data_IF_027466044609
#
_entry.id   IF_027466044609
#
_cell.length_a   1.000
_cell.length_b   1.000
_cell.length_c   1.000
_cell.angle_alpha   90.00
_cell.angle_beta   90.00
_cell.angle_gamma   90.00
#
_symmetry.space_group_name_H-M   'P 1'
#
loop_
_entity.id
_entity.type
_entity.pdbx_description
1 polymer ?
#
# COMPACT_ATOMS: atom_id res chain seq x y z
N UNK A 1 -22.50 9.44 -9.10
CA UNK A 1 -22.30 9.96 -7.59
C UNK A 1 -20.93 10.61 -7.26
N UNK A 2 -20.93 11.86 -6.18
CA UNK A 2 -19.92 12.53 -6.01
C UNK A 2 -20.03 12.79 -4.55
N UNK A 3 -18.96 12.23 -3.57
CA UNK A 3 -19.60 12.33 -2.21
C UNK A 3 -17.90 13.54 -2.00
N UNK A 4 -18.30 13.97 -1.15
CA UNK A 4 -17.83 15.48 -0.20
C UNK A 4 -17.36 14.78 1.19
N UNK A 5 -16.24 14.81 1.54
CA UNK A 5 -15.88 14.15 3.12
C UNK A 5 -15.13 15.52 3.61
N UNK A 6 -15.91 16.01 4.85
CA UNK A 6 -15.92 17.37 5.81
C UNK A 6 -15.02 17.27 6.48
N UNK A 7 -15.22 15.99 7.07
CA UNK A 7 -15.02 15.46 8.54
C UNK A 7 -14.79 14.17 8.56
N UNK A 8 -14.60 13.48 10.11
CA UNK A 8 -14.18 12.00 10.15
C UNK A 8 -15.63 11.51 10.54
N UNK A 9 -16.57 12.01 10.93
CA UNK A 9 -17.77 10.79 11.41
C UNK A 9 -18.30 10.97 9.54
N UNK A 10 -18.53 11.57 9.04
CA UNK A 10 -18.32 11.12 7.43
C UNK A 10 -17.42 10.21 6.64
N UNK A 11 -16.15 10.48 6.99
CA UNK A 11 -15.20 9.71 6.48
C UNK A 11 -15.99 7.55 6.91
N UNK A 12 -16.46 7.79 8.37
CA UNK A 12 -16.38 6.85 8.75
C UNK A 12 -17.64 5.94 8.53
N UNK A 13 -18.48 7.01 8.16
CA UNK A 13 -19.77 6.76 7.81
C UNK A 13 -20.05 6.02 6.34
N UNK A 14 -19.29 6.74 5.51
CA UNK A 14 -18.56 6.12 3.94
C UNK A 14 -18.18 4.88 4.13
N UNK A 15 -17.32 4.63 4.89
CA UNK A 15 -16.54 3.32 4.83
C UNK A 15 -17.81 2.07 5.22
N UNK A 16 -18.50 2.81 6.26
CA UNK A 16 -19.45 1.52 6.74
C UNK A 16 -20.46 1.28 5.61
N UNK A 17 -21.07 2.45 5.12
CA UNK A 17 -21.98 2.53 3.80
C UNK A 17 -21.39 1.78 2.79
N UNK A 18 -19.65 1.86 2.65
CA UNK A 18 -19.06 1.05 1.28
C UNK A 18 -19.16 -0.46 1.63
N UNK A 19 -18.52 -0.72 3.13
CA UNK A 19 -18.24 -2.10 2.99
C UNK A 19 -19.45 -2.65 3.41
N UNK A 20 -20.71 -2.07 3.41
CA UNK A 20 -22.26 -2.80 3.37
C UNK A 20 -22.51 -2.96 2.29
N UNK A 21 -22.03 -3.07 1.06
CA UNK A 21 -22.33 -2.90 -0.62
C UNK A 21 -23.43 -2.21 -0.76
N UNK A 22 -23.53 -0.99 0.17
CA UNK A 22 -24.49 -0.20 -0.65
C UNK A 22 -24.38 0.65 -1.52
N UNK A 23 -23.01 0.66 -1.99
CA UNK A 23 -23.12 1.15 -3.67
C UNK A 23 -22.93 -0.04 -4.98
N UNK A 24 -23.28 -0.91 -4.38
CA UNK A 24 -23.49 -2.35 -5.50
C UNK A 24 -24.67 -2.62 -5.52
N UNK A 25 -25.16 -3.26 -6.79
CA UNK A 25 -25.85 -4.06 -7.14
C UNK A 25 -25.01 -5.19 -8.32
N UNK A 26 -25.26 -6.45 -7.67
CA UNK A 26 -24.71 -7.36 -8.43
C UNK A 26 -23.32 -7.85 -8.75
N UNK A 27 -22.62 -7.07 -7.77
CA UNK A 27 -21.18 -7.13 -8.05
C UNK A 27 -21.04 -5.91 -8.88
N UNK A 28 -21.93 -4.64 -9.46
CA UNK A 28 -21.56 -3.35 -10.39
C UNK A 28 -21.92 -2.55 -9.43
N UNK A 29 -21.36 -0.97 -9.44
CA UNK A 29 -21.19 0.14 -8.94
C UNK A 29 -23.05 0.57 -9.27
N UNK A 30 -23.70 1.32 -8.85
CA UNK A 30 -25.11 1.71 -9.17
C UNK A 30 -24.50 2.74 -9.82
N UNK A 31 -23.75 3.34 -9.86
CA UNK A 31 -23.55 4.59 -10.49
C UNK A 31 -22.07 5.08 -10.80
N UNK A 32 -20.93 5.76 -11.25
CA UNK A 32 -19.99 6.65 -11.36
C UNK A 32 -19.47 6.72 -9.77
N UNK A 33 -19.24 6.36 -9.22
CA UNK A 33 -18.48 6.98 -7.93
C UNK A 33 -17.14 7.47 -7.92
N UNK A 34 -16.91 8.56 -7.38
CA UNK A 34 -15.97 9.88 -6.85
C UNK A 34 -16.01 10.44 -5.88
N UNK A 35 -14.95 9.92 -5.09
CA UNK A 35 -14.91 10.69 -3.21
C UNK A 35 -14.22 11.29 -3.58
N UNK A 36 -13.80 12.79 -2.62
CA UNK A 36 -13.07 13.86 -2.67
C UNK A 36 -12.93 14.15 -1.42
N UNK A 37 -12.08 14.37 -0.51
CA UNK A 37 -11.60 15.30 0.52
C UNK A 37 -11.66 16.75 0.86
N UNK A 38 -12.26 17.54 1.02
CA UNK A 38 -12.53 18.69 1.52
C UNK A 38 -12.19 19.17 3.11
N UNK A 39 -11.31 18.31 3.56
CA UNK A 39 -10.96 18.42 4.57
C UNK A 39 -9.31 17.81 5.04
N UNK A 40 -8.97 17.71 6.16
CA UNK A 40 -8.12 16.64 7.03
C UNK A 40 -8.90 16.06 7.73
N UNK A 41 -8.37 14.26 7.81
CA UNK A 41 -9.37 13.61 8.57
C UNK A 41 -8.75 13.23 9.76
N UNK A 42 -9.17 13.40 10.68
CA UNK A 42 -8.07 12.28 11.87
C UNK A 42 -9.95 11.52 12.42
N UNK A 43 -8.87 10.56 12.50
CA UNK A 43 -9.30 8.85 12.99
C UNK A 43 -9.00 8.53 14.15
N UNK A 44 -9.43 8.62 15.04
CA UNK A 44 -9.18 8.32 16.81
C UNK A 44 -9.50 7.21 17.40
N UNK A 45 -10.19 6.16 16.66
CA UNK A 45 -10.50 5.05 17.01
C UNK A 45 -8.96 4.00 16.90
N UNK A 46 -8.85 3.34 17.49
CA UNK A 46 -7.50 2.33 17.41
C UNK A 46 -6.97 1.65 16.53
N UNK A 47 -8.02 1.57 15.23
CA UNK A 47 -7.94 0.71 14.39
C UNK A 47 -9.17 1.73 13.22
N UNK A 48 -8.77 1.34 11.67
CA UNK A 48 -9.21 2.00 10.77
C UNK A 48 -9.81 0.47 9.76
N UNK A 49 -11.07 0.51 9.72
CA UNK A 49 -11.33 -0.86 8.87
C UNK A 49 -11.44 -0.94 7.61
N UNK A 50 -10.52 -1.21 6.06
CA UNK A 50 -10.07 -1.68 5.15
C UNK A 50 -11.08 -0.81 4.60
N UNK A 51 -11.28 0.09 3.72
CA UNK A 51 -12.73 -0.21 2.89
C UNK A 51 -12.23 -0.35 1.20
N UNK A 52 -13.77 -1.49 0.78
CA UNK A 52 -13.42 -2.80 0.01
C UNK A 52 -12.98 -3.66 0.37
N UNK A 53 -13.66 -4.86 -0.39
CA UNK A 53 -13.52 -6.03 0.25
C UNK A 53 -13.43 -7.16 -1.40
N UNK A 54 -12.70 -8.49 -1.17
CA UNK A 54 -12.91 -9.08 -2.27
C UNK A 54 -14.51 -9.53 -3.14
N UNK A 55 -15.36 -9.30 -1.77
CA UNK A 55 -16.80 -9.35 -1.97
C UNK A 55 -17.41 -8.27 -2.56
N UNK A 56 -17.12 -6.75 -1.89
CA UNK A 56 -17.20 -5.47 -2.72
C UNK A 56 -15.55 -4.76 -2.53
N UNK A 57 -14.94 -4.97 -4.16
CA UNK A 57 -13.99 -4.56 -4.04
C UNK A 57 -14.41 -2.42 -4.55
N UNK A 58 -13.22 -1.99 -3.86
CA UNK A 58 -13.51 -0.26 -4.10
C UNK A 58 -13.05 -0.09 -5.58
N UNK A 59 -14.30 0.32 -6.31
CA UNK A 59 -14.28 0.61 -7.75
C UNK A 59 -14.86 1.74 -7.57
N UNK A 60 -14.20 2.76 -8.48
CA UNK A 60 -14.41 4.59 -8.15
C UNK A 60 -12.99 5.34 -8.31
N UNK A 61 -13.29 6.42 -7.85
CA UNK A 61 -11.96 7.30 -7.38
C UNK A 61 -12.12 8.22 -6.56
N UNK A 62 -11.05 7.52 -5.90
CA UNK A 62 -10.63 8.43 -3.91
C UNK A 62 -9.89 9.42 -4.62
N UNK A 63 -10.17 10.71 -4.61
CA UNK A 63 -9.30 11.88 -4.37
C UNK A 63 -9.08 12.81 -3.20
N UNK A 64 -7.52 12.73 -2.76
CA UNK A 64 -7.74 13.25 -1.11
C UNK A 64 -7.55 14.62 -1.77
N UNK A 65 -7.74 15.22 -2.63
CA UNK A 65 -7.55 16.62 -3.15
C UNK A 65 -6.69 17.57 -2.41
N UNK A 66 -5.35 16.88 -1.72
CA UNK A 66 -4.51 17.59 -1.22
C UNK A 66 -4.42 17.48 0.45
N UNK A 67 -5.49 16.83 0.96
CA UNK A 67 -5.45 16.38 2.46
C UNK A 67 -4.84 15.16 3.09
N UNK A 68 -4.83 15.25 4.29
CA UNK A 68 -4.30 13.94 4.98
C UNK A 68 -5.26 13.61 5.55
N UNK A 69 -5.35 12.12 5.90
CA UNK A 69 -5.55 11.05 6.70
C UNK A 69 -4.82 10.86 7.78
N UNK A 70 -5.12 10.91 8.84
CA UNK A 70 -4.28 10.65 10.22
C UNK A 70 -5.14 9.92 10.86
N UNK A 71 -4.46 8.31 11.32
CA UNK A 71 -5.07 7.09 12.18
C UNK A 71 -3.93 6.46 13.03
N UNK A 72 -4.49 6.03 13.94
CA UNK A 72 -3.90 5.21 14.65
C UNK A 72 -3.15 3.94 14.30
N UNK A 73 -3.79 3.24 12.98
CA UNK A 73 -3.67 2.06 12.48
C UNK A 73 -4.68 1.86 11.52
N UNK A 74 -4.49 0.78 10.75
CA UNK A 74 -5.16 0.19 9.71
C UNK A 74 -4.88 -0.86 9.70
N UNK A 75 -6.25 -2.33 9.76
CA UNK A 75 -6.36 -3.19 9.78
C UNK A 75 -6.04 -4.08 11.32
N UNK A 76 -6.91 -4.79 11.83
CA UNK A 76 -6.99 -4.75 13.25
C UNK A 76 -6.31 -5.78 13.36
N UNK A 77 -5.91 -6.95 12.73
CA UNK A 77 -5.32 -8.15 13.41
C UNK A 77 -4.05 -8.98 12.00
N UNK A 78 -3.27 -9.63 12.53
CA UNK A 78 -2.03 -10.10 11.65
C UNK A 78 -3.03 -11.15 10.92
N UNK A 79 -3.96 -11.82 10.69
CA UNK A 79 -4.53 -12.83 10.08
C UNK A 79 -5.29 -12.37 9.06
N UNK A 80 -5.29 -10.87 8.76
CA UNK A 80 -6.14 -10.54 7.71
C UNK A 80 -5.57 -10.10 6.29
N UNK A 81 -6.31 -10.85 5.70
CA UNK A 81 -5.56 -10.88 4.19
C UNK A 81 -5.77 -9.13 3.80
N UNK A 82 -5.60 -8.50 2.53
CA UNK A 82 -5.68 -7.25 2.07
C UNK A 82 -6.01 -5.83 2.59
N UNK A 83 -4.81 -5.78 3.42
CA UNK A 83 -4.76 -4.46 4.42
C UNK A 83 -4.28 -3.36 3.96
N UNK A 84 -5.15 -2.42 4.23
CA UNK A 84 -4.52 -1.00 3.59
C UNK A 84 -6.24 -0.03 4.13
N UNK A 85 -5.70 1.16 3.63
CA UNK A 85 -6.50 1.95 3.49
C UNK A 85 -7.97 1.51 2.87
N UNK A 86 -7.16 0.96 1.51
CA UNK A 86 -8.28 -0.11 0.80
C UNK A 86 -7.68 -1.20 0.83
N UNK A 87 -8.79 -2.21 1.24
CA UNK A 87 -8.59 -3.49 1.32
C UNK A 87 -8.31 -4.44 0.24
N UNK A 88 -9.07 -4.09 -0.84
CA UNK A 88 -9.49 -4.31 -2.39
C UNK A 88 -9.65 -3.07 -2.99
N UNK A 89 -9.05 -3.16 -4.17
CA UNK A 89 -9.23 -1.97 -4.67
C UNK A 89 -9.16 -2.63 -6.28
N UNK A 90 -10.51 -2.33 -7.33
CA UNK A 90 -10.98 -2.70 -8.75
C UNK A 90 -10.64 -1.86 -9.36
N UNK A 91 -10.32 -1.93 -10.91
CA UNK A 91 -10.65 -1.08 -11.84
C UNK A 91 -10.73 0.63 -11.13
N UNK A 92 -9.89 0.94 -10.11
CA UNK A 92 -10.05 2.34 -9.31
C UNK A 92 -8.83 3.04 -10.12
N UNK A 93 -9.17 4.51 -9.29
CA UNK A 93 -8.30 5.76 -9.26
C UNK A 93 -7.97 6.33 -7.75
N UNK A 94 -7.02 6.49 -6.82
CA UNK A 94 -6.90 6.43 -5.78
C UNK A 94 -5.54 7.89 -5.98
N UNK A 95 -6.02 8.84 -4.99
CA UNK A 95 -4.68 10.25 -5.85
C UNK A 95 -4.54 11.25 -4.76
N UNK A 96 -3.77 11.82 -4.86
CA UNK A 96 -3.22 13.63 -4.11
C UNK A 96 -3.92 13.34 -2.74
N UNK A 97 -4.00 11.83 -2.03
CA UNK A 97 -3.82 11.83 -0.29
C UNK A 97 -2.84 11.33 0.05
N UNK A 98 -2.55 11.94 1.24
CA UNK A 98 -1.87 11.70 2.30
C UNK A 98 -1.92 11.26 3.40
N UNK A 99 -1.88 10.10 3.72
CA UNK A 99 -2.11 9.21 4.84
C UNK A 99 -0.61 8.89 5.65
N UNK A 100 -0.95 9.47 7.63
CA UNK A 100 -0.29 9.20 8.32
C UNK A 100 -0.77 7.91 9.06
N UNK A 101 -0.12 6.82 9.88
CA UNK A 101 -0.48 6.27 10.45
C UNK A 101 0.35 5.71 11.12
N UNK A 102 0.15 5.26 12.55
CA UNK A 102 1.39 4.87 13.58
C UNK A 102 1.83 3.26 12.84
N UNK A 103 1.11 2.40 12.28
CA UNK A 103 1.11 1.42 11.57
C UNK A 103 0.19 0.64 10.77
N UNK A 104 0.43 -0.20 10.18
CA UNK A 104 -0.68 -1.25 9.07
C UNK A 104 -0.20 -3.03 9.45
N UNK A 105 -1.21 -3.58 10.24
CA UNK A 105 -1.16 -4.79 9.97
C UNK A 105 -2.06 -5.63 9.66
N UNK A 106 -1.23 -6.90 8.85
CA UNK A 106 -2.08 -7.93 8.16
C UNK A 106 -1.31 -9.20 8.20
N UNK A 107 -2.10 -10.59 7.57
CA UNK A 107 -0.67 -11.12 6.78
C UNK A 107 -0.77 -11.35 5.94
N UNK A 108 -1.12 -11.26 4.52
CA UNK A 108 -1.09 -11.01 3.08
C UNK A 108 -1.62 -9.81 2.37
N UNK A 109 -0.58 -9.63 1.68
CA UNK A 109 -1.28 -7.81 0.57
C UNK A 109 -1.63 -6.86 1.90
N UNK A 110 -0.19 -6.38 1.91
CA UNK A 110 -0.40 -5.59 3.48
C UNK A 110 0.54 -3.87 2.54
N UNK A 111 -0.43 -3.04 2.71
CA UNK A 111 0.08 -1.63 2.46
C UNK A 111 -0.84 -0.46 3.01
N UNK A 112 -0.20 0.69 3.03
CA UNK A 112 -0.58 1.46 3.47
C UNK A 112 -2.04 2.20 2.66
N UNK A 113 -1.84 2.45 1.34
CA UNK A 113 -3.34 3.24 0.74
C UNK A 113 -4.20 1.44 0.22
N UNK A 114 -3.22 0.34 -0.49
CA UNK A 114 -3.77 -0.89 -0.39
C UNK A 114 -3.47 -2.10 -0.34
N UNK A 115 -4.11 -2.95 -0.05
CA UNK A 115 -3.81 -4.10 0.06
C UNK A 115 -3.71 -4.75 -1.16
N UNK A 116 -4.45 -5.33 -1.61
CA UNK A 116 -4.83 -5.73 -3.23
C UNK A 116 -5.18 -4.94 -4.27
N UNK A 117 -4.39 -4.17 -4.99
CA UNK A 117 -4.94 -2.96 -6.44
C UNK A 117 -4.64 -3.87 -7.51
N UNK A 118 -6.19 -3.92 -8.19
CA UNK A 118 -6.37 -5.01 -9.72
C UNK A 118 -6.50 -3.68 -10.56
N UNK A 119 -5.93 -3.88 -11.68
CA UNK A 119 -6.11 -2.57 -12.40
C UNK A 119 -6.21 -1.33 -11.98
N UNK A 120 -5.71 -1.01 -10.81
CA UNK A 120 -5.94 0.61 -9.74
C UNK A 120 -4.83 1.48 -10.64
N UNK A 121 -4.75 2.71 -10.51
CA UNK A 121 -3.84 3.48 -10.85
C UNK A 121 -3.75 4.06 -9.17
N UNK A 122 -2.54 4.56 -8.88
CA UNK A 122 -2.33 4.87 -7.27
C UNK A 122 -1.42 6.44 -7.54
N UNK A 123 -1.87 7.43 -7.48
CA UNK A 123 -1.14 8.47 -7.92
C UNK A 123 -0.68 9.37 -6.87
N UNK A 124 0.47 10.28 -6.70
CA UNK A 124 0.23 11.56 -5.84
C UNK A 124 0.26 11.39 -4.98
N UNK A 125 0.70 10.51 -4.07
CA UNK A 125 -0.01 10.26 -2.75
C UNK A 125 1.24 10.17 -1.78
N UNK A 126 0.79 10.64 -0.34
CA UNK A 126 2.48 10.40 0.12
C UNK A 126 1.75 9.89 1.54
N UNK A 127 2.49 8.50 1.94
CA UNK A 127 2.23 7.77 3.07
C UNK A 127 3.66 7.60 4.22
N UNK A 128 2.88 7.97 5.46
CA UNK A 128 4.04 7.25 6.50
C UNK A 128 3.43 6.55 7.60
N UNK A 129 3.73 5.64 8.33
CA UNK A 129 4.32 5.02 9.16
C UNK A 129 4.34 3.36 8.71
N UNK A 130 4.56 2.71 9.22
CA UNK A 130 5.05 0.94 9.94
C UNK A 130 4.04 0.22 9.17
N UNK A 131 4.45 -1.19 8.19
CA UNK A 131 3.61 -2.23 7.53
C UNK A 131 4.13 -3.18 8.18
N UNK A 132 3.71 -4.06 8.42
CA UNK A 132 3.70 -5.06 9.21
C UNK A 132 2.69 -6.36 8.63
N UNK A 133 3.70 -7.37 7.87
CA UNK A 133 2.47 -8.52 7.56
C UNK A 133 3.64 -9.75 7.32
N UNK A 134 3.03 -10.96 6.97
CA UNK A 134 3.62 -11.68 6.65
C UNK A 134 4.29 -11.96 5.05
N UNK A 135 3.49 -12.13 4.17
CA UNK A 135 3.73 -12.06 3.14
C UNK A 135 3.35 -10.83 1.74
N UNK A 136 3.99 -10.38 0.74
CA UNK A 136 3.90 -9.40 -0.02
C UNK A 136 3.18 -7.50 0.87
N UNK A 137 4.47 -7.36 1.49
CA UNK A 137 4.39 -6.45 2.23
C UNK A 137 5.21 -5.45 1.54
N UNK A 138 4.32 -4.02 0.90
CA UNK A 138 4.88 -3.01 0.54
C UNK A 138 4.33 -1.83 1.34
N UNK A 139 5.31 -0.40 1.45
CA UNK A 139 4.95 0.71 2.27
C UNK A 139 3.86 1.48 1.55
N UNK A 140 3.22 0.75 0.47
CA UNK A 140 2.27 1.79 -0.25
C UNK A 140 1.19 0.77 -0.43
N UNK A 141 1.64 -0.26 -1.28
CA UNK A 141 0.79 -1.30 -1.98
C UNK A 141 1.16 -2.38 -1.45
N UNK A 142 0.57 -3.39 -0.70
CA UNK A 142 0.72 -5.03 -0.99
C UNK A 142 1.26 -5.79 -1.94
N UNK A 143 0.00 -5.96 -3.15
CA UNK A 143 -0.15 -6.62 -4.38
C UNK A 143 -0.40 -5.45 -5.37
N UNK A 144 -0.02 -4.80 -6.69
CA UNK A 144 -0.27 -4.52 -7.99
C UNK A 144 -0.17 -5.06 -9.21
N UNK A 145 -1.48 -5.48 -9.37
CA UNK A 145 -1.62 -6.32 -10.44
C UNK A 145 -2.58 -5.44 -11.77
N UNK A 146 -2.20 -5.67 -13.13
CA UNK A 146 -2.78 -4.69 -14.20
C UNK A 146 -3.03 -3.33 -14.05
N UNK A 147 -1.90 -2.60 -13.15
CA UNK A 147 -2.01 -0.73 -13.02
C UNK A 147 -0.84 -0.23 -12.50
N UNK A 148 -1.17 0.64 -12.14
CA UNK A 148 -0.11 1.65 -11.88
C UNK A 148 0.65 2.59 -10.68
N UNK A 149 1.27 2.97 -10.20
CA UNK A 149 1.90 3.57 -9.07
C UNK A 149 2.80 5.20 -9.71
N UNK A 150 2.42 5.41 -9.44
CA UNK A 150 3.13 7.13 -9.81
C UNK A 150 3.78 8.14 -9.04
N UNK A 151 4.85 8.95 -8.72
CA UNK A 151 4.61 10.09 -8.25
C UNK A 151 4.34 9.80 -6.49
N UNK A 152 4.28 8.87 -6.41
CA UNK A 152 4.26 8.63 -4.60
C UNK A 152 5.33 8.70 -3.75
N UNK A 153 5.07 8.38 -2.53
CA UNK A 153 6.47 8.88 -1.35
C UNK A 153 5.66 8.02 -0.23
N UNK A 154 6.84 7.32 0.26
CA UNK A 154 6.72 6.07 1.51
C UNK A 154 8.10 6.49 2.38
N UNK A 155 7.22 6.60 3.41
CA UNK A 155 8.49 6.90 5.21
C UNK A 155 7.65 6.32 5.77
N UNK A 156 9.07 4.86 6.16
CA UNK A 156 8.69 4.22 7.21
C UNK A 156 8.95 2.83 6.94
N UNK A 157 9.16 1.95 8.44
CA UNK A 157 9.54 0.28 8.14
C UNK A 157 9.01 -0.79 7.35
N UNK A 158 8.54 -1.27 6.40
CA UNK A 158 8.35 -2.36 6.08
C UNK A 158 8.70 -3.60 6.46
N UNK A 159 7.66 -4.56 7.12
CA UNK A 159 8.28 -5.99 7.52
C UNK A 159 7.90 -7.26 7.01
N UNK A 160 8.22 -7.47 6.49
CA UNK A 160 7.50 -9.14 5.87
C UNK A 160 8.28 -10.42 7.32
N UNK A 161 7.38 -11.04 7.85
CA UNK A 161 7.98 -12.05 8.27
C UNK A 161 8.07 -13.62 7.79
N UNK A 162 7.41 -13.47 6.79
CA UNK A 162 7.05 -14.73 6.16
C UNK A 162 8.03 -14.78 4.03
N UNK A 163 7.53 -13.77 3.70
CA UNK A 163 8.00 -13.78 2.45
C UNK A 163 8.74 -12.74 2.30
N UNK A 164 8.27 -11.86 1.17
CA UNK A 164 8.91 -10.98 0.22
C UNK A 164 8.42 -9.19 0.93
N UNK A 165 8.85 -8.69 1.39
CA UNK A 165 8.90 -6.84 1.32
C UNK A 165 9.32 -6.10 -0.15
N UNK A 166 8.96 -5.08 0.13
CA UNK A 166 9.26 -3.96 -1.09
C UNK A 166 9.30 -2.50 -0.12
N UNK A 167 10.03 -1.51 -0.86
CA UNK A 167 9.06 -0.05 -0.10
C UNK A 167 8.35 0.54 -0.47
N UNK A 168 7.94 0.32 -1.57
CA UNK A 168 6.55 0.56 -2.42
C UNK A 168 5.63 -0.13 -2.47
N UNK A 169 5.76 -1.03 -3.03
CA UNK A 169 5.38 -2.40 -3.46
C UNK A 169 5.54 -3.75 -3.17
N UNK A 170 4.76 -5.00 -2.59
CA UNK A 170 5.60 -6.06 -1.83
C UNK A 170 5.35 -6.76 -3.51
N UNK A 171 4.20 -6.90 -3.92
CA UNK A 171 4.94 -7.89 -5.47
C UNK A 171 3.69 -6.81 -6.66
N UNK A 172 4.37 -6.95 -7.55
CA UNK A 172 3.96 -6.21 -8.97
C UNK A 172 4.14 -7.03 -10.35
N UNK A 173 2.60 -6.86 -10.49
CA UNK A 173 2.41 -7.95 -11.62
C UNK A 173 1.71 -7.06 -12.71
N UNK A 174 2.73 -7.21 -14.14
CA UNK A 174 1.91 -6.32 -15.11
C UNK A 174 1.30 -5.04 -15.09
N UNK A 175 2.58 -4.29 -14.73
CA UNK A 175 2.24 -3.03 -14.01
C UNK A 175 3.12 -1.99 -14.03
N UNK A 176 4.07 -1.05 -13.45
CA UNK A 176 4.72 -0.12 -12.95
C UNK A 176 5.19 0.45 -11.56
N UNK A 177 6.04 1.22 -11.28
CA UNK A 177 6.25 2.06 -10.27
C UNK A 177 7.43 3.00 -10.84
N UNK A 178 7.30 4.23 -11.33
CA UNK A 178 7.72 5.70 -11.45
C UNK A 178 7.44 6.47 -10.95
N UNK A 179 8.70 7.44 -11.06
CA UNK A 179 8.91 8.51 -10.09
C UNK A 179 8.21 8.75 -8.36
N UNK A 180 8.32 7.27 -7.87
CA UNK A 180 8.48 7.15 -6.71
C UNK A 180 9.80 7.18 -5.52
N UNK A 181 9.30 7.91 -4.47
CA UNK A 181 10.69 7.50 -3.53
C UNK A 181 9.68 6.79 -2.29
N UNK A 182 11.32 5.66 -1.56
CA UNK A 182 10.84 5.00 -0.97
C UNK A 182 11.86 5.29 0.45
N UNK A 183 11.57 5.72 1.89
CA UNK A 183 12.47 5.67 2.89
C UNK A 183 12.13 5.17 4.38
N UNK A 184 13.29 4.63 4.88
CA UNK A 184 13.10 3.92 6.18
C UNK A 184 13.55 2.80 5.99
N UNK A 185 13.76 1.42 6.83
CA UNK A 185 13.62 -0.11 6.32
C UNK A 185 12.67 -0.87 5.86
N UNK A 186 13.28 -1.67 5.15
CA UNK A 186 12.72 -2.45 4.46
C UNK A 186 13.26 -4.09 5.17
N UNK A 187 12.39 -4.99 5.85
CA UNK A 187 12.93 -6.28 5.84
C UNK A 187 12.17 -7.69 5.34
N UNK A 188 12.43 -8.57 5.01
CA UNK A 188 11.87 -9.80 4.53
C UNK A 188 12.57 -10.98 4.66
N UNK A 189 11.97 -11.92 4.58
CA UNK A 189 12.84 -13.90 4.45
C UNK A 189 13.41 -14.22 3.09
N UNK A 190 12.57 -13.92 2.12
CA UNK A 190 13.16 -14.51 0.91
C UNK A 190 13.15 -13.59 -0.48
N UNK A 191 12.54 -12.81 -0.45
CA UNK A 191 12.92 -11.38 -1.11
C UNK A 191 12.80 -10.16 -0.55
N UNK A 192 13.54 -9.09 -0.48
CA UNK A 192 13.73 -7.57 -0.35
C UNK A 192 14.66 -7.09 -1.34
N UNK A 193 13.19 -5.64 -1.78
CA UNK A 193 13.56 -4.79 -2.67
C UNK A 193 13.68 -3.55 -2.25
N UNK A 194 14.26 -2.22 -2.21
CA UNK A 194 14.06 -1.06 -1.70
C UNK A 194 12.64 -0.55 -2.53
N UNK A 195 12.37 -1.02 -3.86
CA UNK A 195 10.85 -0.11 -4.36
C UNK A 195 10.01 -1.54 -4.49
N UNK A 196 10.25 -2.55 -5.06
CA UNK A 196 9.31 -3.54 -5.37
C UNK A 196 9.62 -4.79 -5.28
N UNK A 197 9.04 -5.90 -3.93
CA UNK A 197 9.60 -6.79 -3.43
C UNK A 197 9.99 -7.95 -3.99
N UNK A 198 9.03 -8.35 -5.13
CA UNK A 198 8.97 -9.47 -6.32
C UNK A 198 8.25 -8.53 -7.77
N UNK A 199 9.54 -8.92 -8.66
CA UNK A 199 8.72 -8.41 -9.89
C UNK A 199 8.03 -9.54 -10.58
N UNK A 200 7.41 -9.62 -11.24
CA UNK A 200 6.34 -10.43 -12.15
C UNK A 200 6.69 -10.22 -13.64
N UNK A 201 6.44 -10.90 -14.53
CA UNK A 201 6.81 -10.64 -15.81
C UNK A 201 6.27 -9.35 -16.23
N UNK A 202 6.93 -8.58 -17.27
CA UNK A 202 6.52 -7.28 -17.82
C UNK A 202 6.03 -6.31 -17.08
N UNK A 203 7.03 -5.89 -15.83
CA UNK A 203 6.85 -4.98 -15.16
C UNK A 203 7.96 -3.53 -15.14
N UNK A 204 7.46 -2.38 -15.04
CA UNK A 204 8.52 -1.42 -15.23
C UNK A 204 8.70 -0.35 -13.89
N UNK A 205 9.87 -0.64 -13.08
CA UNK A 205 10.05 0.52 -12.10
C UNK A 205 11.22 1.74 -12.83
N UNK A 206 10.81 2.50 -12.77
CA UNK A 206 11.84 3.58 -13.08
C UNK A 206 11.62 5.04 -12.76
N UNK A 207 12.83 5.71 -12.72
CA UNK A 207 12.82 6.91 -12.07
C UNK A 207 12.31 7.61 -10.62
N UNK A 208 12.85 6.24 -10.20
CA UNK A 208 12.28 6.12 -8.54
C UNK A 208 13.70 6.02 -7.50
N UNK A 209 13.36 6.65 -6.39
CA UNK A 209 14.12 7.02 -5.46
C UNK A 209 13.98 5.73 -4.40
N UNK A 210 15.52 5.21 -4.18
CA UNK A 210 15.61 4.55 -2.95
C UNK A 210 16.50 4.97 -1.73
N UNK A 211 15.94 5.55 -0.89
CA UNK A 211 16.40 5.51 0.89
C UNK A 211 16.42 4.39 1.38
N UNK A 212 16.05 3.03 1.42
CA UNK A 212 15.49 2.21 2.21
C UNK A 212 17.13 1.10 2.79
N UNK A 213 16.95 0.93 3.78
CA UNK A 213 17.81 0.21 4.77
C UNK A 213 17.59 -0.93 4.56
N UNK A 214 18.05 -1.96 4.12
CA UNK A 214 17.62 -3.79 3.71
C UNK A 214 17.93 -4.12 4.27
N UNK A 215 17.18 -5.10 5.16
CA UNK A 215 17.45 -6.29 5.86
C UNK A 215 17.01 -7.47 5.70
N UNK A 216 17.64 -8.56 5.51
CA UNK A 216 17.07 -9.88 4.83
C UNK A 216 17.63 -10.52 6.30
N UNK A 217 16.26 -10.70 6.64
CA UNK A 217 15.92 -12.00 7.93
C UNK A 217 16.40 -13.01 7.57
N UNK A 218 17.58 -13.14 7.44
CA UNK A 218 18.45 -14.43 7.64
C UNK A 218 17.63 -15.89 8.04
N UNK A 219 17.22 -16.67 7.27
CA UNK A 219 16.49 -18.07 8.49
C UNK A 219 17.40 -18.33 9.38
N UNK A 220 17.20 -18.69 10.55
CA UNK A 220 18.22 -19.49 11.97
C UNK A 220 18.52 -20.59 11.41
N UNK A 221 19.04 -20.63 10.68
CA UNK A 221 19.93 -22.13 10.44
C UNK A 221 21.31 -21.48 11.12
N UNK A 222 21.19 -22.21 13.10
CA UNK A 222 22.53 -22.59 13.42
C UNK A 222 22.97 -23.29 12.77
N UNK A 223 24.66 -22.71 12.15
CA UNK A 223 25.24 -23.52 10.94
C UNK A 223 25.28 -22.43 9.65
N UNK A 224 26.56 -21.69 9.59
CA UNK A 224 27.58 -21.69 8.21
C UNK A 224 26.98 -20.07 7.60
N UNK A 225 28.41 -19.02 8.20
CA UNK A 225 29.75 -18.50 7.30
C UNK A 225 28.95 -17.53 6.38
N UNK A 226 29.03 -16.20 6.67
CA UNK A 226 29.64 -15.16 5.94
C UNK A 226 30.17 -15.44 4.50
N UNK A 227 28.70 -15.08 3.77
CA UNK A 227 28.64 -14.49 2.31
C UNK A 227 27.67 -13.75 1.58
N UNK A 228 27.33 -12.65 1.00
CA UNK A 228 27.75 -11.78 0.43
C UNK A 228 27.77 -10.06 0.98
N UNK A 229 28.22 -9.46 1.39
CA UNK A 229 27.78 -7.90 1.72
C UNK A 229 28.64 -7.44 0.69
N UNK A 230 28.72 -7.87 -0.54
CA UNK A 230 29.93 -7.27 -1.05
C UNK A 230 29.93 -7.07 -2.57
N UNK A 231 28.53 -6.70 -3.34
CA UNK A 231 28.41 -6.55 -4.84
C UNK A 231 27.31 -5.82 -4.70
N UNK A 232 26.73 -4.94 -4.15
CA UNK A 232 25.50 -3.80 -4.89
C UNK A 232 26.05 -2.90 -4.44
N UNK A 233 26.60 -2.19 -4.19
CA UNK A 233 27.68 -0.99 -4.01
C UNK A 233 28.10 -0.29 -4.84
N UNK A 234 28.46 -0.64 -5.95
CA UNK A 234 29.38 -0.75 -7.24
C UNK A 234 28.70 -0.37 -8.60
N UNK A 235 27.57 0.06 -8.87
CA UNK A 235 26.55 0.73 -10.38
C UNK A 235 26.35 1.76 -9.69
N UNK A 236 25.96 2.88 -8.72
CA UNK A 236 25.15 3.61 -9.41
C UNK A 236 26.00 4.89 -8.96
N UNK A 237 27.51 4.86 -9.60
CA UNK A 237 28.23 6.18 -10.11
C UNK A 237 28.92 5.82 -11.10
N UNK A 238 28.64 5.61 -12.26
CA UNK A 238 28.37 6.10 -13.53
C UNK A 238 27.90 6.05 -14.65
N UNK A 239 26.65 7.24 -15.51
CA UNK A 239 26.45 7.34 -16.38
C UNK A 239 25.41 8.44 -16.40
#
# INVERSE_FOLDING_TARGET
MILKITNSEEFTSFVNDYNSGKFHINDTLISPLVVTLDSDISINNDHLSPIGSEEYPFIGTFNGNGHTITCCGIGKTENADNVGLFGYAKNSTIKSVTIVTEQVTGQRNVGIICGYAYRTFISDCKVSGNVNGDSYVGGIVGCASYGGIADCHFVGDVTASGYVAGGIVGMLEFGGVVRSYAGGQVSGKYGVHPISGTDAEDVMVSECIDRMNVIIASKTNKNKKEIASDKLTRLLFQM
#
